data_IF_194569552653
#
_entry.id   IF_194569552653
#
_cell.length_a   1.000
_cell.length_b   1.000
_cell.length_c   1.000
_cell.angle_alpha   90.00
_cell.angle_beta   90.00
_cell.angle_gamma   90.00
#
_symmetry.space_group_name_H-M   'P 1'
#
loop_
_entity.id
_entity.type
_entity.pdbx_description
1 polymer ?
#
# COMPACT_ATOMS: atom_id res chain seq x y z
N UNK A 1 20.45 8.16 16.18
CA UNK A 1 19.25 7.78 15.41
C UNK A 1 18.42 7.71 16.17
N UNK A 2 17.25 8.36 17.03
CA UNK A 2 16.58 8.34 17.45
C UNK A 2 15.22 6.95 17.40
N UNK A 3 15.15 5.88 17.54
CA UNK A 3 14.22 5.33 16.97
C UNK A 3 12.91 5.85 18.22
N UNK A 4 11.81 6.39 17.36
CA UNK A 4 10.68 6.51 18.20
C UNK A 4 9.98 5.09 18.48
N UNK A 5 9.47 4.82 19.94
CA UNK A 5 8.91 3.92 20.38
C UNK A 5 7.62 3.33 19.65
N UNK A 6 7.15 4.20 19.13
CA UNK A 6 5.55 3.98 18.28
C UNK A 6 6.00 3.55 17.25
N UNK A 7 5.09 2.52 16.43
CA UNK A 7 4.84 2.43 15.22
C UNK A 7 4.07 3.68 14.60
N UNK A 8 4.05 3.56 12.97
CA UNK A 8 3.18 4.28 12.27
C UNK A 8 1.48 4.43 12.42
N UNK A 9 1.11 5.31 13.14
CA UNK A 9 -0.40 5.85 13.84
C UNK A 9 -0.83 4.89 15.28
N UNK A 10 0.40 4.93 15.70
CA UNK A 10 0.49 4.91 17.36
C UNK A 10 0.58 6.14 18.28
N UNK A 11 0.91 6.32 19.32
CA UNK A 11 0.95 7.45 20.25
C UNK A 11 0.17 8.64 20.38
N UNK A 12 0.31 10.37 20.73
CA UNK A 12 -0.44 10.97 21.03
C UNK A 12 0.16 11.68 19.91
N UNK A 13 -1.23 12.39 19.05
CA UNK A 13 -1.22 13.24 17.74
C UNK A 13 -0.32 14.12 18.15
N UNK A 14 0.37 14.58 17.14
CA UNK A 14 1.01 16.13 16.87
C UNK A 14 1.02 17.09 15.65
N UNK A 15 0.55 17.95 15.64
CA UNK A 15 1.07 19.24 14.41
C UNK A 15 1.42 19.42 13.81
N UNK A 16 2.16 19.08 12.71
CA UNK A 16 3.43 19.73 11.62
C UNK A 16 2.85 20.26 10.60
N UNK A 17 3.46 21.46 10.13
CA UNK A 17 3.04 21.89 9.19
C UNK A 17 3.49 21.79 8.28
N UNK A 18 3.34 21.57 6.35
CA UNK A 18 4.40 21.09 5.79
C UNK A 18 3.26 21.80 4.29
N UNK A 19 3.97 22.19 3.30
CA UNK A 19 3.09 22.66 2.16
C UNK A 19 3.10 21.76 0.86
N UNK A 20 1.60 21.98 0.27
CA UNK A 20 1.53 21.11 -0.59
C UNK A 20 0.66 21.55 -1.41
N UNK A 21 0.21 21.44 -2.92
CA UNK A 21 -0.24 22.00 -3.44
C UNK A 21 -1.54 22.17 -3.36
N UNK A 22 -2.47 23.43 -3.86
CA UNK A 22 -3.86 23.96 -3.46
C UNK A 22 -4.54 22.76 -4.04
N UNK A 23 -4.38 22.11 -5.37
CA UNK A 23 -5.45 21.37 -5.71
C UNK A 23 -5.08 19.88 -4.99
N UNK A 24 -4.19 19.56 -4.56
CA UNK A 24 -4.08 18.55 -3.61
C UNK A 24 -5.32 18.27 -2.67
N UNK A 25 -4.89 19.62 -1.82
CA UNK A 25 -6.19 19.91 -0.67
C UNK A 25 -7.41 19.60 -1.19
N UNK A 26 -7.91 20.26 -2.65
CA UNK A 26 -9.08 20.38 -2.97
C UNK A 26 -9.39 18.89 -3.13
N UNK A 27 -8.49 18.17 -4.02
CA UNK A 27 -9.21 16.52 -4.21
C UNK A 27 -9.24 15.80 -2.78
N UNK A 28 -8.97 15.88 -1.80
CA UNK A 28 -8.49 15.50 -0.96
C UNK A 28 -9.54 15.98 0.18
N UNK A 29 -10.00 17.27 0.26
CA UNK A 29 -11.32 17.87 0.37
C UNK A 29 -12.79 17.57 -0.38
N UNK A 30 -12.54 17.36 -1.54
CA UNK A 30 -13.52 16.77 -2.68
C UNK A 30 -13.70 15.29 -1.99
N UNK A 31 -12.73 14.31 -1.77
CA UNK A 31 -12.91 13.02 -1.14
C UNK A 31 -13.92 12.59 0.50
N UNK A 32 -12.99 13.74 1.19
CA UNK A 32 -12.88 13.29 2.44
C UNK A 32 -13.95 14.19 3.32
N UNK A 33 -14.35 15.50 2.77
CA UNK A 33 -15.65 17.03 3.69
C UNK A 33 -14.08 17.30 3.78
N UNK A 34 -14.42 18.43 4.34
CA UNK A 34 -13.89 19.46 5.14
C UNK A 34 -13.12 19.17 6.52
N UNK A 35 -13.57 17.84 7.66
CA UNK A 35 -13.64 17.69 8.57
C UNK A 35 -12.50 16.17 8.53
N UNK A 36 -12.58 15.64 7.18
CA UNK A 36 -11.88 14.60 7.32
C UNK A 36 -10.19 14.33 6.39
N UNK A 37 -10.15 15.56 6.65
CA UNK A 37 -8.47 15.57 5.79
C UNK A 37 -7.36 14.80 6.58
N UNK A 38 -7.09 15.48 7.72
CA UNK A 38 -6.19 15.13 8.54
C UNK A 38 -5.77 13.13 8.95
N UNK A 39 -7.27 12.53 9.03
CA UNK A 39 -7.44 11.48 9.33
C UNK A 39 -7.30 10.73 7.62
N UNK A 40 -7.12 11.43 6.16
CA UNK A 40 -6.81 10.99 5.26
C UNK A 40 -5.57 11.05 5.25
N UNK A 41 -4.88 12.28 5.19
CA UNK A 41 -3.54 12.38 4.88
C UNK A 41 -2.71 11.01 5.44
N UNK A 42 -3.05 11.26 7.36
CA UNK A 42 -2.24 10.29 7.90
C UNK A 42 -2.35 8.99 7.97
N UNK A 43 -3.74 8.58 7.00
CA UNK A 43 -3.70 7.33 6.69
C UNK A 43 -3.28 6.96 5.48
N UNK A 44 -3.24 8.16 4.63
CA UNK A 44 -1.79 7.70 3.55
C UNK A 44 -0.57 8.08 3.80
N UNK A 45 0.03 8.88 4.62
CA UNK A 45 1.29 8.87 5.28
C UNK A 45 1.98 7.63 5.61
N UNK A 46 1.01 6.86 6.17
CA UNK A 46 1.04 5.47 6.65
C UNK A 46 1.26 4.26 5.83
N UNK A 47 0.60 4.33 5.05
CA UNK A 47 0.34 3.46 3.87
C UNK A 47 1.40 3.78 3.04
N UNK A 48 2.01 4.82 2.63
CA UNK A 48 3.35 5.13 2.34
C UNK A 48 4.57 4.45 3.08
N UNK A 49 4.76 5.21 4.16
CA UNK A 49 5.99 4.06 4.79
C UNK A 49 5.58 3.00 4.97
N UNK A 50 4.35 2.31 4.96
CA UNK A 50 4.78 0.66 5.09
C UNK A 50 4.86 0.17 3.09
N UNK A 51 4.22 0.64 2.51
CA UNK A 51 5.08 0.43 1.29
C UNK A 51 6.50 0.29 1.18
N UNK A 52 6.88 1.73 1.10
CA UNK A 52 8.97 1.82 1.57
C UNK A 52 9.57 0.83 2.52
N UNK A 53 9.04 0.76 3.75
CA UNK A 53 9.82 -0.81 4.34
C UNK A 53 9.31 -1.54 3.45
N UNK A 54 8.06 -2.10 2.98
CA UNK A 54 7.83 -3.45 2.10
C UNK A 54 8.91 -3.49 0.93
N UNK A 55 9.12 -2.70 -0.07
CA UNK A 55 10.36 -1.90 -0.81
C UNK A 55 11.18 -2.70 -0.65
N UNK A 56 12.13 -1.73 1.01
CA UNK A 56 13.27 -2.08 1.66
C UNK A 56 13.35 -4.24 1.73
N UNK A 57 12.52 -4.37 2.29
CA UNK A 57 12.40 -5.94 2.87
C UNK A 57 12.36 -6.80 1.04
N UNK A 58 11.82 -6.51 0.13
CA UNK A 58 11.83 -7.19 -1.00
C UNK A 58 13.24 -7.57 -1.88
N UNK A 59 13.49 -5.71 -1.58
CA UNK A 59 15.39 -5.52 -1.65
C UNK A 59 15.92 -6.68 -1.57
N UNK A 60 16.28 -6.41 -0.25
CA UNK A 60 16.93 -7.39 0.68
C UNK A 60 17.07 -8.43 0.65
N UNK A 61 15.27 -9.16 0.68
CA UNK A 61 15.59 -10.67 -0.19
C UNK A 61 15.80 -10.58 -2.10
N UNK A 62 15.82 -9.96 -2.62
CA UNK A 62 16.72 -9.91 -3.58
C UNK A 62 17.48 -10.02 -3.92
N UNK A 63 18.13 -9.88 -3.18
CA UNK A 63 19.92 -9.33 -2.66
C UNK A 63 20.57 -10.79 -2.72
N UNK A 64 19.99 -11.62 -2.07
CA UNK A 64 20.18 -13.03 -1.40
C UNK A 64 19.87 -13.81 -2.68
N UNK A 65 17.93 -13.98 -2.99
CA UNK A 65 17.30 -15.21 -4.03
C UNK A 65 17.65 -14.95 -5.27
N UNK A 66 17.79 -13.35 -5.64
CA UNK A 66 17.53 -13.01 -6.89
C UNK A 66 16.05 -12.91 -6.99
N UNK A 67 15.61 -12.12 -8.11
CA UNK A 67 14.10 -11.65 -8.38
C UNK A 67 13.52 -12.72 -8.83
N UNK A 68 12.34 -13.22 -8.37
CA UNK A 68 11.63 -13.83 -8.35
C UNK A 68 10.81 -13.88 -10.09
N UNK A 69 10.82 -14.87 -11.18
CA UNK A 69 10.45 -14.77 -12.08
C UNK A 69 9.30 -15.21 -12.30
N UNK A 70 8.69 -14.99 -13.09
CA UNK A 70 6.70 -15.23 -13.34
C UNK A 70 6.34 -16.45 -13.47
N UNK A 71 7.73 -17.35 -14.05
CA UNK A 71 7.32 -19.35 -13.75
C UNK A 71 7.92 -20.01 -12.10
N UNK A 72 8.57 -19.04 -11.71
CA UNK A 72 8.65 -19.22 -9.99
C UNK A 72 7.46 -19.17 -9.59
N UNK A 73 6.86 -17.76 -9.66
CA UNK A 73 5.46 -17.94 -9.22
C UNK A 73 4.23 -18.54 -9.18
N UNK A 74 4.30 -18.66 -10.70
CA UNK A 74 2.98 -20.02 -11.05
C UNK A 74 3.19 -21.14 -10.45
N UNK A 75 4.47 -21.46 -10.14
CA UNK A 75 4.85 -22.91 -9.56
C UNK A 75 4.85 -22.41 -8.00
N UNK A 76 4.72 -21.95 -7.23
CA UNK A 76 4.29 -21.22 -6.02
C UNK A 76 3.01 -21.11 -5.86
N UNK A 77 1.92 -21.03 -6.36
CA UNK A 77 0.51 -20.64 -6.31
C UNK A 77 -0.04 -22.26 -7.01
N UNK A 78 0.86 -23.01 -8.19
CA UNK A 78 0.09 -24.57 -7.89
C UNK A 78 0.36 -25.15 -6.92
N UNK A 79 1.62 -24.67 -5.89
CA UNK A 79 1.66 -25.59 -4.39
C UNK A 79 0.78 -25.01 -3.55
N UNK A 80 0.67 -23.59 -3.77
CA UNK A 80 0.07 -23.26 -2.15
C UNK A 80 -1.80 -23.74 -2.92
N UNK A 81 -2.34 -23.37 -3.83
CA UNK A 81 -3.17 -22.96 -3.92
C UNK A 81 -4.17 -24.43 -4.75
N UNK A 82 -3.07 -25.03 -5.49
CA UNK A 82 -3.68 -26.60 -6.27
C UNK A 82 -3.53 -25.23 -7.82
N UNK A 83 -3.89 -26.35 -8.71
CA UNK A 83 -4.18 -25.63 -10.39
C UNK A 83 -5.38 -24.95 -10.27
N UNK A 84 -4.91 -23.94 -10.90
CA UNK A 84 -5.57 -22.62 -10.79
C UNK A 84 -6.72 -23.20 -12.02
N UNK A 85 -7.88 -23.19 -11.79
CA UNK A 85 -8.85 -23.41 -12.97
C UNK A 85 -9.17 -21.81 -13.66
N UNK A 86 -8.72 -21.67 -14.13
CA UNK A 86 -9.46 -20.21 -14.43
C UNK A 86 -10.79 -19.88 -15.11
N UNK A 87 -10.94 -20.11 -14.05
CA UNK A 87 -12.85 -19.10 -13.92
C UNK A 87 -13.07 -18.36 -14.93
N UNK A 88 -13.61 -18.46 -15.82
CA UNK A 88 -14.34 -17.68 -16.90
C UNK A 88 -15.11 -16.93 -16.05
N UNK A 89 -14.77 -15.54 -16.46
CA UNK A 89 -15.39 -14.35 -16.17
C UNK A 89 -16.84 -14.39 -17.28
N UNK A 90 -17.34 -14.85 -17.26
CA UNK A 90 -18.48 -14.92 -18.44
C UNK A 90 -19.37 -13.60 -17.87
N UNK A 91 -18.83 -12.38 -18.46
CA UNK A 91 -19.58 -11.28 -18.42
C UNK A 91 -20.74 -11.68 -19.87
N UNK A 92 -21.97 -12.36 -19.30
CA UNK A 92 -23.25 -12.26 -20.07
C UNK A 92 -23.75 -11.04 -19.63
N UNK A 93 -24.39 -9.57 -20.47
CA UNK A 93 -24.97 -8.69 -19.69
C UNK A 93 -25.84 -8.81 -20.86
N UNK A 94 -27.08 -9.03 -20.50
CA UNK A 94 -28.86 -8.90 -20.87
C UNK A 94 -28.69 -7.97 -22.10
N UNK A 95 -29.19 -8.34 -23.36
CA UNK A 95 -30.19 -7.36 -24.31
C UNK A 95 -31.82 -7.70 -24.16
#
# INVERSE_FOLDING_TARGET
>A
MTISSYAPGEGPTKSDSVSVHEGTIEAVRSRVGKRGISGYVEAAIQRQIERDDLAELIAANEEIHGPLTPEDIHAAEEKLFGPTDKGTGTAEAAA
#
